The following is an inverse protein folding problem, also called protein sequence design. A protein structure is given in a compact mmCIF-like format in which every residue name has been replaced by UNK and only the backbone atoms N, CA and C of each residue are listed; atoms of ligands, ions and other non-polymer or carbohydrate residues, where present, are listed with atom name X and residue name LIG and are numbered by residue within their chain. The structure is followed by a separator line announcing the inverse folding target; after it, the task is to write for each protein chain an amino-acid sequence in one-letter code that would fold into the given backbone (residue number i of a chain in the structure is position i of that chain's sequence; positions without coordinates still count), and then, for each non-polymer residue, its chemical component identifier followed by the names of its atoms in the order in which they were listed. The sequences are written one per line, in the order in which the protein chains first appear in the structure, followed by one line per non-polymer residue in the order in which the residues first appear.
data_IF_067835266670
#
_entry.id   IF_067835266670
#
_cell.length_a   1.000
_cell.length_b   1.000
_cell.length_c   1.000
_cell.angle_alpha   90.00
_cell.angle_beta   90.00
_cell.angle_gamma   90.00
#
_symmetry.space_group_name_H-M   'P 1'
#
loop_
_entity.id
_entity.type
_entity.pdbx_description
1 polymer ?
#
# COMPACT_ATOMS: atom_id res chain seq x y z
N UNK A 1 26.59 24.56 13.15
CA UNK A 1 25.87 24.78 11.53
C UNK A 1 24.11 24.43 11.54
N UNK A 2 23.56 25.70 11.29
CA UNK A 2 22.44 25.39 11.01
C UNK A 2 21.81 24.83 9.73
N UNK A 3 21.24 23.93 9.74
CA UNK A 3 20.54 23.32 8.86
C UNK A 3 19.20 23.99 8.18
N UNK A 4 19.50 24.68 6.92
CA UNK A 4 18.61 25.06 6.23
C UNK A 4 17.42 24.21 5.91
N UNK A 5 16.43 24.59 6.26
CA UNK A 5 14.89 23.65 6.29
C UNK A 5 14.68 23.43 5.04
N UNK A 6 14.01 22.66 4.01
CA UNK A 6 13.63 22.37 3.29
C UNK A 6 12.43 22.90 2.74
N UNK A 7 12.07 23.79 1.70
CA UNK A 7 10.81 24.15 1.60
C UNK A 7 9.37 23.43 1.98
N UNK A 8 9.60 22.06 0.85
CA UNK A 8 8.75 21.10 0.86
C UNK A 8 8.61 20.87 1.94
N UNK A 9 8.91 20.82 3.53
CA UNK A 9 9.27 19.60 4.48
C UNK A 9 7.86 20.44 5.51
N UNK A 10 7.80 21.79 5.22
CA UNK A 10 7.38 22.79 5.88
C UNK A 10 5.62 22.66 5.29
N UNK A 11 5.28 22.60 3.98
CA UNK A 11 4.76 22.76 3.49
C UNK A 11 3.87 21.66 3.73
N UNK A 12 4.46 20.17 3.67
CA UNK A 12 3.73 18.75 3.84
C UNK A 12 2.98 18.89 5.35
N UNK A 13 4.02 19.27 6.28
CA UNK A 13 3.72 19.42 7.83
C UNK A 13 2.38 19.91 7.73
N UNK A 14 1.84 21.24 7.37
CA UNK A 14 1.07 22.23 7.18
C UNK A 14 -0.21 21.35 6.44
N UNK A 15 -0.15 20.61 5.32
CA UNK A 15 -1.14 20.06 4.65
C UNK A 15 -1.67 18.79 5.54
N UNK A 16 -0.62 17.93 6.14
CA UNK A 16 -1.18 16.92 7.29
C UNK A 16 -1.91 17.79 8.77
N UNK A 17 -1.28 18.76 8.74
CA UNK A 17 -2.29 19.45 10.21
C UNK A 17 -3.54 19.82 9.44
N UNK A 18 -4.14 20.33 8.25
CA UNK A 18 -5.67 21.20 7.79
C UNK A 18 -6.07 19.65 7.41
N UNK A 19 -5.51 18.57 6.94
CA UNK A 19 -6.35 17.20 6.88
C UNK A 19 -6.72 16.65 8.23
N UNK A 20 -5.70 16.94 9.10
CA UNK A 20 -6.32 16.31 10.33
C UNK A 20 -7.68 17.04 11.36
N UNK A 21 -7.30 17.93 10.79
CA UNK A 21 -8.64 19.49 11.56
C UNK A 21 -10.00 18.78 10.68
N UNK A 22 -9.67 18.62 9.34
CA UNK A 22 -11.36 18.39 8.63
C UNK A 22 -11.83 17.20 8.98
N UNK A 23 -10.59 16.26 10.04
CA UNK A 23 -11.19 14.83 10.14
C UNK A 23 -11.96 15.08 11.31
N UNK A 24 -11.25 16.28 12.35
CA UNK A 24 -11.59 16.01 13.65
C UNK A 24 -13.13 16.92 13.53
N UNK A 25 -13.28 17.90 12.78
CA UNK A 25 -14.38 18.95 13.57
C UNK A 25 -15.34 18.68 11.84
N UNK A 26 -14.74 17.55 10.94
CA UNK A 26 -15.97 17.77 9.89
C UNK A 26 -16.17 19.05 9.51
N UNK A 27 -17.15 19.57 8.41
CA UNK A 27 -17.08 20.64 7.85
C UNK A 27 -16.93 22.08 8.64
N UNK A 28 -15.61 22.48 8.36
CA UNK A 28 -14.99 23.47 8.90
C UNK A 28 -14.68 24.69 7.90
N UNK A 29 -14.47 25.91 8.22
CA UNK A 29 -13.62 27.12 7.16
C UNK A 29 -11.98 27.16 7.30
N UNK A 30 -11.76 27.66 6.02
CA UNK A 30 -10.63 28.09 6.08
C UNK A 30 -9.95 28.97 7.46
N UNK A 31 -10.82 30.27 7.61
CA UNK A 31 -10.67 31.28 8.30
C UNK A 31 -10.43 30.33 9.97
N UNK A 32 -11.33 29.20 10.48
CA UNK A 32 -11.09 28.83 12.04
C UNK A 32 -10.13 27.59 11.89
N UNK A 33 -9.77 26.78 10.48
CA UNK A 33 -8.48 26.26 10.56
C UNK A 33 -7.21 27.63 10.87
N UNK A 34 -7.08 28.19 9.82
CA UNK A 34 -6.18 29.51 10.11
C UNK A 34 -6.33 29.99 11.44
N UNK A 35 -6.81 30.17 12.00
CA UNK A 35 -7.01 30.42 13.53
C UNK A 35 -6.04 29.87 14.67
N UNK A 36 -6.65 28.10 14.37
CA UNK A 36 -6.40 27.08 15.30
C UNK A 36 -4.91 27.25 14.37
N UNK A 37 -4.39 27.00 13.62
CA UNK A 37 -3.26 26.98 13.20
C UNK A 37 -1.94 27.51 13.22
N UNK A 38 -2.35 28.75 13.55
CA UNK A 38 -1.58 29.89 13.26
C UNK A 38 -1.33 30.52 11.95
N UNK A 39 -2.32 30.27 10.87
CA UNK A 39 -1.92 30.36 9.87
C UNK A 39 -2.91 31.91 9.09
N UNK A 40 -2.65 31.85 8.28
CA UNK A 40 -3.45 33.19 7.11
C UNK A 40 -4.76 32.18 6.71
N UNK A 41 -5.49 32.84 6.68
CA UNK A 41 -7.00 32.04 5.51
C UNK A 41 -6.49 32.41 3.83
N UNK A 42 -5.75 32.95 3.70
CA UNK A 42 -5.51 32.82 2.31
C UNK A 42 -3.87 31.51 2.56
N UNK A 43 -3.59 31.14 3.30
CA UNK A 43 -2.45 29.96 3.21
C UNK A 43 -3.17 28.65 3.28
N UNK A 44 -4.24 28.76 4.06
CA UNK A 44 -4.92 27.62 4.60
C UNK A 44 -5.71 27.06 2.91
N UNK A 45 -6.38 28.17 2.46
CA UNK A 45 -7.14 27.90 1.42
C UNK A 45 -6.19 27.21 -0.05
N UNK A 46 -4.70 27.49 -0.05
CA UNK A 46 -4.12 26.78 -1.02
C UNK A 46 -3.99 25.68 -0.82
N UNK A 47 -3.59 24.69 0.83
CA UNK A 47 -3.99 23.73 1.35
C UNK A 47 -5.51 22.96 0.65
N UNK A 48 -5.93 23.64 0.88
CA UNK A 48 -7.79 23.18 0.73
C UNK A 48 -7.83 22.75 -1.04
N UNK A 49 -7.45 24.31 -1.34
CA UNK A 49 -7.42 24.12 -3.47
C UNK A 49 -6.58 22.91 -3.56
N UNK A 50 -5.70 22.80 -2.98
CA UNK A 50 -4.63 21.45 -3.36
C UNK A 50 -5.47 19.95 -3.25
N UNK A 51 -6.36 20.22 -2.15
CA UNK A 51 -6.74 18.74 -1.53
C UNK A 51 -8.29 18.51 -2.54
N UNK A 52 -8.53 19.90 -2.90
CA UNK A 52 -9.92 19.78 -4.06
C UNK A 52 -9.70 19.64 -4.91
N UNK A 53 -8.63 19.63 -5.30
CA UNK A 53 -7.88 19.31 -7.00
C UNK A 53 -7.61 17.94 -6.87
N UNK A 54 -7.18 17.35 -6.33
CA UNK A 54 -6.75 15.70 -5.88
C UNK A 54 -8.02 14.79 -5.58
N UNK A 55 -9.27 15.53 -5.27
CA UNK A 55 -10.34 15.11 -5.37
C UNK A 55 -10.67 14.64 -3.53
N UNK A 56 -9.60 14.69 -2.60
CA UNK A 56 -9.82 14.87 -0.90
C UNK A 56 -10.08 15.44 -0.25
N UNK A 57 -10.51 16.39 -0.62
CA UNK A 57 -11.41 17.74 -0.26
C UNK A 57 -12.43 18.20 -0.97
N UNK A 58 -13.99 18.74 -0.76
CA UNK A 58 -15.04 18.96 -1.02
C UNK A 58 -15.56 20.55 -0.42
N UNK A 59 -16.11 21.35 -0.80
CA UNK A 59 -16.75 22.13 -0.37
C UNK A 59 -17.86 21.32 0.50
N UNK A 60 -18.29 21.77 1.91
CA UNK A 60 -19.73 21.66 2.43
C UNK A 60 -20.57 22.21 2.09
N UNK A 61 -22.12 21.90 2.06
CA UNK A 61 -23.53 23.08 1.73
C UNK A 61 -23.41 23.86 2.92
N UNK A 62 -23.62 25.00 2.88
CA UNK A 62 -23.75 26.24 3.96
C UNK A 62 -25.13 25.29 4.67
N UNK A 63 -25.23 25.08 6.31
CA UNK A 63 -25.82 24.94 7.37
C UNK A 63 -27.11 25.55 6.88
N UNK A 64 -28.13 24.63 6.61
CA UNK A 64 -29.59 25.26 6.68
C UNK A 64 -30.07 26.02 7.67
N UNK A 65 -29.75 27.57 7.79
CA UNK A 65 -30.43 27.96 8.24
C UNK A 65 -29.90 28.93 9.96
N UNK A 66 -28.72 29.86 10.16
CA UNK A 66 -28.09 30.55 11.18
C UNK A 66 -27.85 31.81 11.00
N UNK A 67 -28.78 32.97 11.19
CA UNK A 67 -28.50 34.47 11.17
C UNK A 67 -28.27 35.42 10.32
N UNK A 68 -28.82 35.98 10.10
CA UNK A 68 -28.73 37.25 8.99
C UNK A 68 -27.63 38.27 9.71
N UNK A 69 -26.66 38.10 8.98
CA UNK A 69 -25.20 38.72 8.70
C UNK A 69 -25.11 38.98 7.39
N UNK A 70 -24.71 40.42 7.65
CA UNK A 70 -24.58 40.87 6.14
C UNK A 70 -23.03 40.36 5.14
N UNK A 71 -23.44 39.53 4.48
CA UNK A 71 -22.22 38.90 3.39
C UNK A 71 -22.29 37.78 3.02
N UNK A 72 -21.57 37.19 2.12
CA UNK A 72 -21.72 35.44 1.30
C UNK A 72 -20.82 34.56 2.77
N UNK A 73 -21.85 33.52 2.86
CA UNK A 73 -21.39 32.49 3.89
C UNK A 73 -20.67 32.26 3.61
N UNK A 74 -19.92 31.71 4.74
CA UNK A 74 -18.43 31.36 4.32
C UNK A 74 -18.06 29.70 4.24
N UNK A 75 -17.85 29.77 3.06
CA UNK A 75 -16.99 28.31 2.22
C UNK A 75 -16.70 27.48 3.55
N UNK A 76 -17.22 26.32 3.93
CA UNK A 76 -17.04 25.32 4.87
C UNK A 76 -16.47 24.29 3.72
N UNK A 77 -15.61 23.19 4.24
CA UNK A 77 -14.84 22.30 3.82
C UNK A 77 -14.76 20.94 4.33
N UNK A 78 -14.91 19.51 3.98
CA UNK A 78 -14.58 18.45 4.69
C UNK A 78 -14.01 17.72 4.02
N UNK A 79 -13.84 16.35 4.11
CA UNK A 79 -12.69 15.28 3.62
C UNK A 79 -13.73 14.83 2.76
N UNK A 80 -13.53 14.33 1.52
CA UNK A 80 -14.10 12.89 0.82
C UNK A 80 -13.59 11.57 1.02
N UNK A 81 -14.43 10.30 0.47
CA UNK A 81 -14.62 9.46 0.68
C UNK A 81 -12.84 9.18 0.48
N UNK A 82 -12.49 9.97 -0.88
CA UNK A 82 -11.44 9.39 -1.09
C UNK A 82 -9.63 10.92 -0.37
N UNK A 83 -10.28 11.14 0.55
CA UNK A 83 -9.14 11.96 1.38
C UNK A 83 -9.03 11.22 2.83
N UNK A 84 -10.24 10.79 3.18
CA UNK A 84 -10.23 9.93 4.26
C UNK A 84 -9.58 8.50 3.89
N UNK A 85 -9.60 7.60 2.68
CA UNK A 85 -8.67 6.47 2.77
C UNK A 85 -7.20 6.84 1.90
N UNK A 86 -6.54 8.26 2.00
CA UNK A 86 -5.52 8.97 2.18
C UNK A 86 -4.52 9.13 3.46
N UNK A 87 -5.36 8.86 4.34
CA UNK A 87 -5.08 8.54 5.61
C UNK A 87 -4.31 7.22 6.06
N UNK A 88 -4.51 6.45 4.87
CA UNK A 88 -3.98 4.82 5.28
C UNK A 88 -2.40 4.67 5.60
N UNK A 89 -1.49 5.72 6.14
CA UNK A 89 -0.92 5.52 7.07
C UNK A 89 -1.40 4.57 8.50
N UNK A 90 -2.42 4.71 8.86
CA UNK A 90 -2.85 4.67 9.95
C UNK A 90 -4.02 2.90 9.95
N UNK A 91 -3.58 2.61 9.10
CA UNK A 91 -3.46 1.06 8.70
C UNK A 91 -2.47 0.40 9.10
N UNK A 92 -1.36 0.82 8.68
CA UNK A 92 0.19 0.17 7.97
C UNK A 92 0.78 0.44 9.42
N UNK A 93 -0.02 1.30 10.38
CA UNK A 93 0.88 1.87 11.59
C UNK A 93 0.22 0.75 12.23
N UNK A 94 -0.88 0.48 12.62
CA UNK A 94 -1.56 -0.36 13.43
C UNK A 94 -1.29 -2.07 12.88
N UNK A 95 -1.22 -2.06 11.92
CA UNK A 95 -0.74 -3.60 11.34
C UNK A 95 0.50 -3.90 12.24
N UNK A 96 1.54 -2.71 11.72
CA UNK A 96 3.07 -2.61 12.48
C UNK A 96 3.40 -2.74 14.05
N UNK A 97 2.02 -2.27 14.51
CA UNK A 97 2.18 -2.10 16.48
C UNK A 97 1.59 -3.81 16.24
N UNK A 98 0.60 -4.41 15.58
CA UNK A 98 -0.15 -5.67 15.87
C UNK A 98 1.34 -6.41 15.70
N UNK A 99 2.12 -6.74 14.76
CA UNK A 99 2.93 -7.74 14.46
C UNK A 99 4.41 -7.31 15.63
N UNK A 100 4.78 -6.08 15.85
CA UNK A 100 5.08 -5.76 17.26
C UNK A 100 4.71 -6.11 18.45
N UNK A 101 3.42 -6.47 18.67
CA UNK A 101 3.20 -7.06 19.69
C UNK A 101 2.70 -8.80 19.32
N UNK A 102 2.71 -9.21 18.47
CA UNK A 102 3.08 -10.83 18.20
C UNK A 102 4.35 -11.13 18.47
N UNK A 103 5.18 -10.37 18.13
CA UNK A 103 7.10 -10.91 18.48
C UNK A 103 7.24 -10.80 19.76
N UNK A 104 6.53 -9.77 21.03
CA UNK A 104 6.43 -9.43 22.22
C UNK A 104 6.56 -10.66 22.78
N UNK A 105 4.85 -11.31 21.95
CA UNK A 105 4.35 -12.12 23.18
C UNK A 105 4.30 -13.75 22.47
N UNK A 106 5.01 -13.78 21.47
CA UNK A 106 5.15 -15.48 20.80
C UNK A 106 6.61 -15.26 20.23
N UNK A 107 7.83 -14.43 20.36
CA UNK A 107 8.66 -14.85 19.73
C UNK A 107 8.72 -14.70 18.09
N UNK A 108 9.92 -14.57 17.40
CA UNK A 108 9.98 -14.72 16.29
C UNK A 108 9.44 -15.95 15.37
N UNK A 109 9.15 -16.93 15.66
CA UNK A 109 8.09 -18.65 15.49
C UNK A 109 6.69 -17.71 15.39
N UNK A 110 6.43 -16.90 16.10
CA UNK A 110 5.14 -16.39 15.68
C UNK A 110 4.96 -15.49 14.91
N UNK A 111 5.66 -14.38 14.29
CA UNK A 111 6.02 -13.74 13.17
C UNK A 111 5.68 -14.68 12.08
N UNK A 112 6.96 -15.58 12.06
CA UNK A 112 7.18 -16.59 10.97
C UNK A 112 5.78 -17.40 10.84
N UNK A 113 4.91 -18.03 11.27
CA UNK A 113 4.10 -18.40 11.64
C UNK A 113 2.64 -18.19 10.93
N UNK A 114 2.34 -16.73 11.65
CA UNK A 114 1.60 -15.75 11.08
C UNK A 114 1.90 -15.55 9.34
N UNK A 115 3.08 -15.53 8.96
CA UNK A 115 3.54 -15.06 7.79
C UNK A 115 3.16 -16.30 6.53
N UNK A 116 3.57 -17.44 7.37
CA UNK A 116 3.32 -18.61 6.26
C UNK A 116 1.67 -18.90 5.83
N UNK A 117 0.43 -18.60 7.49
CA UNK A 117 -1.03 -18.90 7.16
C UNK A 117 -0.87 -17.55 6.35
N UNK A 118 -0.49 -16.16 6.38
CA UNK A 118 -1.10 -15.34 5.75
C UNK A 118 -0.85 -15.74 3.88
N UNK A 119 0.17 -15.87 3.77
CA UNK A 119 0.65 -16.41 2.32
C UNK A 119 -0.24 -18.02 1.75
N UNK A 120 -0.49 -18.85 2.65
CA UNK A 120 -1.37 -19.86 2.18
C UNK A 120 -2.73 -19.23 2.47
N UNK A 121 -2.81 -18.34 3.02
CA UNK A 121 -4.51 -17.86 2.97
C UNK A 121 -4.35 -17.32 1.09
N UNK A 122 -3.76 -16.27 0.56
CA UNK A 122 -3.67 -16.33 -0.42
C UNK A 122 -3.77 -17.23 -1.89
N UNK A 123 -3.05 -17.97 -1.74
CA UNK A 123 -2.82 -19.19 -2.60
C UNK A 123 -4.09 -20.41 -2.08
N UNK A 124 -4.81 -19.95 -1.60
CA UNK A 124 -5.49 -21.21 -1.20
C UNK A 124 -6.40 -21.76 -2.05
N UNK A 125 -6.80 -20.83 -3.57
CA UNK A 125 -7.33 -21.41 -4.71
C UNK A 125 -6.53 -22.49 -5.75
N UNK A 126 -5.03 -22.27 -4.97
CA UNK A 126 -3.69 -22.55 -6.42
C UNK A 126 -3.65 -23.74 -5.83
N UNK A 127 -3.63 -24.67 -7.26
CA UNK A 127 -2.71 -26.35 -7.07
C UNK A 127 -1.51 -26.38 -7.20
N UNK A 128 -0.24 -26.81 -6.43
CA UNK A 128 0.77 -26.98 -6.64
C UNK A 128 1.05 -27.69 -8.16
N UNK A 129 1.93 -27.51 -8.40
CA UNK A 129 2.94 -28.41 -9.52
C UNK A 129 3.10 -29.59 -9.49
N UNK A 130 2.93 -30.95 -9.87
CA UNK A 130 2.60 -32.01 -9.82
C UNK A 130 3.90 -33.07 -10.38
N UNK A 131 3.96 -32.46 -11.78
CA UNK A 131 4.58 -33.22 -12.99
C UNK A 131 5.99 -33.02 -13.00
N UNK A 132 6.25 -31.41 -13.01
CA UNK A 132 7.27 -30.69 -12.93
C UNK A 132 7.47 -30.21 -14.38
N UNK A 133 6.37 -30.28 -15.21
CA UNK A 133 6.82 -29.98 -16.53
C UNK A 133 7.04 -28.28 -16.49
N UNK A 134 7.26 -28.10 -17.60
CA UNK A 134 7.89 -26.46 -17.86
C UNK A 134 6.02 -25.45 -18.25
N UNK A 135 5.08 -26.31 -18.92
CA UNK A 135 3.91 -25.36 -19.03
C UNK A 135 3.42 -25.67 -18.14
N UNK A 136 3.18 -26.74 -17.08
CA UNK A 136 2.58 -26.89 -15.28
C UNK A 136 3.06 -25.76 -14.71
N UNK A 137 4.16 -25.62 -15.01
CA UNK A 137 4.98 -24.45 -13.97
C UNK A 137 4.79 -22.99 -14.20
N UNK A 138 4.60 -22.76 -15.89
CA UNK A 138 4.19 -21.59 -16.18
C UNK A 138 2.55 -21.23 -16.05
N UNK A 139 1.71 -22.39 -16.25
CA UNK A 139 0.34 -21.83 -15.83
C UNK A 139 0.24 -21.93 -14.20
N UNK A 140 1.23 -22.50 -13.29
CA UNK A 140 0.87 -22.36 -11.90
C UNK A 140 1.09 -21.16 -11.51
N UNK A 141 2.05 -20.25 -12.15
CA UNK A 141 2.68 -19.06 -11.99
C UNK A 141 1.56 -17.84 -12.26
N UNK A 142 1.24 -18.57 -13.27
CA UNK A 142 0.33 -17.06 -14.03
C UNK A 142 -1.30 -17.66 -12.67
N UNK A 143 -1.29 -18.46 -12.26
CA UNK A 143 -2.35 -18.73 -11.23
C UNK A 143 -2.03 -18.23 -9.95
N UNK A 144 -0.57 -18.08 -9.62
CA UNK A 144 -0.37 -17.22 -8.27
C UNK A 144 -0.46 -16.12 -9.00
N UNK A 145 0.08 -15.28 -9.62
CA UNK A 145 -0.45 -13.68 -9.79
C UNK A 145 -1.35 -13.62 -10.07
N UNK A 146 -2.26 -14.29 -10.51
CA UNK A 146 -4.13 -14.38 -10.90
C UNK A 146 -4.39 -13.94 -9.43
N UNK A 147 -3.70 -14.90 -8.17
CA UNK A 147 -4.27 -14.79 -6.73
C UNK A 147 -3.82 -13.77 -6.18
N UNK A 148 -2.35 -13.17 -6.24
CA UNK A 148 -1.82 -11.60 -5.41
C UNK A 148 -2.09 -10.93 -6.47
N UNK A 149 -3.16 -10.60 -7.64
CA UNK A 149 -3.78 -9.51 -8.03
C UNK A 149 -4.94 -9.49 -7.41
N UNK A 150 -5.68 -10.12 -7.13
CA UNK A 150 -7.16 -10.48 -6.31
C UNK A 150 -6.95 -9.97 -4.85
N UNK A 151 -5.90 -10.00 -4.18
CA UNK A 151 -4.99 -9.58 -2.63
C UNK A 151 -4.69 -8.07 -3.19
N UNK A 152 -5.17 -7.69 -4.52
CA UNK A 152 -4.12 -6.01 -4.70
C UNK A 152 -3.02 -5.91 -4.81
N UNK A 153 -1.92 -7.18 -5.13
CA UNK A 153 -0.50 -6.75 -5.43
C UNK A 153 -0.20 -6.43 -7.12
N UNK A 154 -1.20 -6.43 -8.17
CA UNK A 154 -1.72 -5.78 -9.14
C UNK A 154 -0.23 -7.05 -9.87
N UNK A 155 -0.41 -8.02 -9.71
CA UNK A 155 0.92 -9.05 -10.37
C UNK A 155 0.65 -9.83 -11.44
N UNK A 156 1.67 -9.98 -12.13
CA UNK A 156 1.84 -10.25 -13.77
C UNK A 156 3.11 -11.22 -13.84
N UNK A 157 2.85 -12.03 -14.85
CA UNK A 157 3.92 -12.80 -15.44
C UNK A 157 4.51 -12.55 -16.44
N UNK A 158 5.74 -12.87 -16.88
CA UNK A 158 6.55 -12.45 -18.20
C UNK A 158 7.40 -14.18 -18.15
N UNK A 159 7.32 -14.12 -19.52
CA UNK A 159 8.49 -14.96 -20.04
C UNK A 159 10.10 -14.31 -20.36
N UNK A 160 10.80 -14.94 -19.63
CA UNK A 160 12.43 -14.34 -19.89
C UNK A 160 13.47 -15.56 -19.86
N UNK A 161 14.20 -15.67 -20.83
CA UNK A 161 15.39 -16.69 -21.10
C UNK A 161 14.70 -17.86 -20.60
N UNK A 162 14.85 -19.44 -19.90
CA UNK A 162 15.06 -19.80 -19.67
C UNK A 162 13.88 -20.33 -18.91
N UNK A 163 13.13 -19.27 -18.04
CA UNK A 163 11.93 -19.51 -17.13
C UNK A 163 10.91 -18.20 -17.51
N UNK A 164 10.11 -17.73 -16.23
CA UNK A 164 9.33 -16.87 -16.32
C UNK A 164 9.55 -16.26 -14.59
N UNK A 165 8.99 -14.76 -14.95
CA UNK A 165 9.26 -14.10 -13.73
C UNK A 165 7.51 -13.97 -13.03
N UNK A 166 7.30 -13.62 -12.07
CA UNK A 166 6.23 -13.29 -11.39
C UNK A 166 6.63 -11.84 -10.47
N UNK A 167 6.14 -10.72 -11.24
CA UNK A 167 6.09 -9.57 -10.78
C UNK A 167 5.21 -8.79 -9.94
N UNK A 168 5.18 -8.59 -9.13
CA UNK A 168 4.68 -7.07 -8.08
C UNK A 168 4.46 -6.08 -8.51
N UNK A 169 3.35 -5.44 -9.02
CA UNK A 169 3.82 -3.94 -9.26
C UNK A 169 3.01 -2.86 -7.98
N UNK A 170 2.54 -3.54 -7.04
CA UNK A 170 1.91 -3.19 -5.92
C UNK A 170 2.14 -4.19 -4.84
N UNK A 171 2.37 -3.74 -3.40
CA UNK A 171 2.65 -4.60 -2.59
C UNK A 171 1.67 -3.91 -1.27
N UNK A 172 0.78 -3.99 -0.92
CA UNK A 172 -0.36 -3.67 -0.12
C UNK A 172 -0.17 -3.89 1.56
N UNK A 173 1.25 -4.43 1.83
CA UNK A 173 1.91 -4.59 2.69
C UNK A 173 3.67 -4.05 2.91
N UNK A 174 3.83 -3.34 1.95
CA UNK A 174 5.27 -3.18 2.09
C UNK A 174 5.46 -2.49 2.95
N UNK A 175 5.24 -1.51 3.54
CA UNK A 175 5.31 -0.56 4.63
C UNK A 175 5.96 -1.19 6.18
N UNK A 176 5.04 -2.52 5.93
CA UNK A 176 4.91 -3.39 7.37
C UNK A 176 6.22 -4.37 6.95
N UNK A 177 6.42 -4.72 5.69
CA UNK A 177 7.17 -5.90 5.61
C UNK A 177 8.44 -5.28 5.42
N UNK A 178 8.61 -4.10 5.53
CA UNK A 178 10.11 -3.14 5.70
C UNK A 178 10.43 -3.36 7.17
N UNK A 179 9.70 -3.89 7.87
CA UNK A 179 9.62 -4.01 9.43
C UNK A 179 9.90 -5.64 9.83
N UNK A 180 9.37 -6.31 9.18
CA UNK A 180 8.88 -7.73 9.49
C UNK A 180 9.38 -8.08 7.97
N UNK A 181 10.59 -8.53 7.36
CA UNK A 181 11.27 -9.30 6.51
C UNK A 181 10.45 -11.09 5.98
N UNK A 182 9.77 -11.52 7.39
CA UNK A 182 9.75 -12.76 7.36
C UNK A 182 8.04 -12.77 6.13
N UNK A 183 7.58 -11.59 6.05
CA UNK A 183 6.21 -11.43 5.17
C UNK A 183 7.00 -12.01 3.75
N UNK A 184 8.15 -11.33 3.55
CA UNK A 184 8.79 -11.46 2.09
C UNK A 184 9.45 -12.99 2.01
N UNK A 185 9.68 -13.60 2.78
CA UNK A 185 10.69 -14.79 2.55
C UNK A 185 9.40 -15.79 3.08
N UNK A 186 8.33 -15.82 4.30
CA UNK A 186 7.37 -16.41 3.58
C UNK A 186 6.59 -16.45 2.57
N UNK A 187 6.47 -15.92 1.68
CA UNK A 187 6.18 -15.56 0.18
C UNK A 187 7.32 -16.37 -0.67
N UNK A 188 8.46 -16.00 -0.49
CA UNK A 188 9.06 -16.87 -1.34
C UNK A 188 9.25 -18.02 -1.59
N UNK A 189 9.14 -19.04 0.03
CA UNK A 189 9.14 -20.26 0.66
C UNK A 189 8.02 -21.03 0.08
N UNK A 190 6.68 -20.18 -0.39
CA UNK A 190 5.38 -20.47 -0.37
C UNK A 190 5.48 -20.90 -2.37
N UNK A 191 6.18 -19.71 -2.88
CA UNK A 191 6.58 -19.77 -4.35
C UNK A 191 7.20 -21.18 -4.82
N UNK A 192 8.44 -21.54 -3.78
CA UNK A 192 9.13 -22.25 -4.48
C UNK A 192 8.33 -23.67 -3.98
N UNK A 193 7.40 -23.54 -3.30
CA UNK A 193 6.53 -24.64 -2.63
C UNK A 193 5.45 -25.35 -3.93
N UNK A 194 5.18 -23.88 -4.42
CA UNK A 194 4.08 -24.53 -5.33
C UNK A 194 3.97 -24.75 -6.41
N UNK A 195 5.33 -23.91 -6.66
CA UNK A 195 5.95 -24.67 -8.48
C UNK A 195 7.24 -25.71 -8.24
N UNK A 196 7.35 -26.32 -7.44
CA UNK A 196 7.87 -27.56 -7.12
C UNK A 196 9.36 -27.28 -7.37
N UNK A 197 10.11 -25.84 -8.15
CA UNK A 197 11.53 -25.75 -7.98
C UNK A 197 11.90 -24.49 -7.10
N UNK A 198 13.47 -24.30 -7.39
CA UNK A 198 13.64 -22.98 -6.46
C UNK A 198 13.24 -22.04 -7.23
N UNK A 199 12.98 -20.62 -6.71
CA UNK A 199 13.16 -18.82 -7.03
C UNK A 199 14.30 -18.55 -6.58
N UNK A 200 14.02 -17.22 -7.28
CA UNK A 200 15.24 -16.26 -6.62
C UNK A 200 14.05 -14.99 -6.87
N UNK A 201 14.47 -14.40 -5.93
CA UNK A 201 13.98 -13.21 -5.37
C UNK A 201 14.98 -12.22 -6.35
N UNK A 202 14.56 -11.61 -6.74
CA UNK A 202 15.99 -10.42 -7.81
C UNK A 202 15.47 -9.12 -7.12
N UNK A 203 13.99 -8.34 -7.01
CA UNK A 203 13.66 -7.14 -6.31
C UNK A 203 12.91 -7.66 -5.64
N UNK A 204 12.39 -6.37 -4.39
CA UNK A 204 11.60 -5.94 -3.50
C UNK A 204 11.01 -4.72 -3.36
N UNK A 205 9.57 -4.57 -3.03
CA UNK A 205 9.19 -3.11 -3.09
C UNK A 205 9.67 -2.81 -1.38
N UNK A 206 9.75 -3.52 -0.44
CA UNK A 206 10.09 -3.36 1.13
C UNK A 206 11.57 -3.10 1.21
N UNK A 207 12.35 -3.30 0.26
CA UNK A 207 14.16 -2.91 0.34
C UNK A 207 14.03 -1.35 -0.75
N UNK A 208 13.07 -0.82 -1.33
CA UNK A 208 12.46 0.46 -1.94
C UNK A 208 13.03 -0.29 -3.59
N UNK A 209 12.65 -0.92 -3.98
CA UNK A 209 12.49 -1.54 -5.01
C UNK A 209 11.28 -0.64 -6.23
N UNK A 210 11.07 -0.53 -7.17
CA UNK A 210 10.11 -0.21 -8.20
C UNK A 210 9.33 -1.24 -8.38
N UNK A 211 9.19 -2.30 -8.18
CA UNK A 211 8.55 -3.44 -8.02
C UNK A 211 8.71 -4.54 -7.80
N UNK A 212 8.50 -6.17 -7.07
CA UNK A 212 9.08 -6.90 -7.05
C UNK A 212 8.97 -8.27 -8.05
N UNK A 213 10.45 -8.87 -8.00
CA UNK A 213 9.96 -9.47 -8.90
C UNK A 213 10.73 -10.99 -8.74
N UNK A 214 10.11 -11.84 -8.57
CA UNK A 214 10.94 -13.13 -8.67
C UNK A 214 10.79 -14.05 -9.62
N UNK A 215 12.30 -14.68 -10.13
CA UNK A 215 12.42 -15.53 -11.39
C UNK A 215 12.27 -17.12 -11.25
N UNK A 216 11.84 -17.75 -11.90
CA UNK A 216 11.28 -19.33 -11.66
C UNK A 216 12.07 -19.62 -12.96
N UNK A 217 12.84 -20.62 -13.02
CA UNK A 217 13.36 -21.15 -14.04
C UNK A 217 12.65 -22.56 -14.69
N UNK A 218 12.08 -22.36 -16.45
CA UNK A 218 11.22 -23.47 -16.38
C UNK A 218 12.19 -24.60 -17.10
N UNK A 219 12.04 -25.95 -17.14
CA UNK A 219 12.73 -27.01 -17.77
C UNK A 219 12.49 -26.83 -19.09
N UNK A 220 13.72 -27.09 -19.73
CA UNK A 220 13.15 -26.64 -21.27
C UNK A 220 11.90 -27.89 -21.69
N UNK A 221 10.92 -27.61 -22.72
CA UNK A 221 10.01 -28.53 -22.92
C UNK A 221 10.66 -29.65 -23.65
N UNK A 222 10.52 -31.07 -23.21
CA UNK A 222 11.63 -32.31 -23.93
C UNK A 222 10.66 -32.47 -25.68
N UNK A 223 10.89 -31.93 -26.34
CA UNK A 223 10.38 -31.97 -28.00
C UNK A 223 11.22 -33.09 -28.46
N UNK A 224 11.41 -34.11 -27.90
CA UNK A 224 11.45 -35.72 -28.71
C UNK A 224 10.81 -35.40 -30.48
N UNK A 225 11.68 -34.57 -31.44
CA UNK A 225 11.41 -35.14 -32.36
C UNK A 225 11.50 -36.71 -32.81
N UNK A 226 10.15 -36.81 -33.17
CA UNK A 226 10.05 -38.34 -33.82
C UNK A 226 9.97 -38.34 -35.29
#
# INVERSE_FOLDING_TARGET
MPVAQVPGAHEGQTRAAVVQLLLEEGPITATEIGVRLGLSAAGVRRHLDALIDTGEAQAAPAPRREGRGRGRPARRFQLTAVGRARLGHSYDDLASAAMRHLREVGGEAAVEDFARRRVQSLLGGVAPVESGSGAEIEDTAEDIAAAFTDAGFAASTRRVGTGVQICQHHCPVSHVAEQFPELCEAELEAFTRMLGTHVQRLATIANGDSFCTTHVPVPPSDTRKT
#
